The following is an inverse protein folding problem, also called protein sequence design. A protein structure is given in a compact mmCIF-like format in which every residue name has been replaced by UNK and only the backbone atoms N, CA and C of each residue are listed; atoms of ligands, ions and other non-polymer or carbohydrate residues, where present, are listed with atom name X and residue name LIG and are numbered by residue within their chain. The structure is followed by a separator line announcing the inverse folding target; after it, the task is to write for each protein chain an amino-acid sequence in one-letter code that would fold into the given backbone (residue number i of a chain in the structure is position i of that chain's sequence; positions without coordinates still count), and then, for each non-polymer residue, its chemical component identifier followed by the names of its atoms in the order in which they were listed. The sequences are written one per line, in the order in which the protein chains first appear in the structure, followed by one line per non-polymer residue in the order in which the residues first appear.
data_IF_963345887492
#
_entry.id   IF_963345887492
#
_cell.length_a   1.000
_cell.length_b   1.000
_cell.length_c   1.000
_cell.angle_alpha   90.00
_cell.angle_beta   90.00
_cell.angle_gamma   90.00
#
_symmetry.space_group_name_H-M   'P 1'
#
loop_
_entity.id
_entity.type
_entity.pdbx_description
1 polymer ?
#
# COMPACT_ATOMS: atom_id res chain seq x y z
N UNK A 1 -8.72 15.47 16.44
CA UNK A 1 -9.21 14.23 15.91
C UNK A 1 -8.15 13.20 16.43
N UNK A 2 -8.97 12.07 16.20
CA UNK A 2 -7.78 11.16 16.99
C UNK A 2 -6.91 10.78 15.99
N UNK A 3 -5.90 10.23 16.11
CA UNK A 3 -4.77 9.78 15.18
C UNK A 3 -5.73 8.14 14.91
N UNK A 4 -4.92 8.31 13.71
CA UNK A 4 -5.01 6.89 12.87
C UNK A 4 -3.84 6.59 12.08
N UNK A 5 -3.17 4.69 12.69
CA UNK A 5 -1.65 4.33 11.50
C UNK A 5 -2.80 3.70 10.75
N UNK A 6 -2.21 3.74 9.43
CA UNK A 6 -2.84 2.98 7.99
C UNK A 6 -1.74 2.32 7.53
N UNK A 7 -1.89 0.45 7.39
CA UNK A 7 -0.62 0.06 6.90
C UNK A 7 -1.23 -0.69 5.65
N UNK A 8 -0.95 -0.63 4.95
CA UNK A 8 -0.96 -1.44 3.47
C UNK A 8 0.45 -2.41 2.82
N UNK A 9 0.08 -3.40 2.63
CA UNK A 9 0.93 -4.59 2.13
C UNK A 9 0.35 -4.80 0.72
N UNK A 10 1.05 -5.41 -0.65
CA UNK A 10 0.75 -5.43 -1.64
C UNK A 10 2.10 -6.11 -1.88
N UNK A 11 1.34 -7.58 -2.15
CA UNK A 11 2.19 -9.05 -2.68
C UNK A 11 2.02 -10.06 -3.48
N UNK A 12 3.11 -11.09 -3.86
CA UNK A 12 2.79 -11.76 -4.94
C UNK A 12 2.04 -13.40 -3.95
N UNK A 13 1.27 -13.77 -4.55
CA UNK A 13 -0.01 -14.83 -3.82
C UNK A 13 1.04 -15.87 -3.59
N UNK A 14 2.53 -15.95 -3.85
CA UNK A 14 3.64 -17.10 -3.46
C UNK A 14 4.26 -16.79 -2.05
N UNK A 15 4.14 -15.32 -1.61
CA UNK A 15 4.54 -14.74 -0.51
C UNK A 15 6.24 -14.66 -0.69
N UNK A 16 6.61 -14.54 -1.56
CA UNK A 16 8.12 -14.64 -2.22
C UNK A 16 8.28 -13.04 -2.09
N UNK A 17 7.29 -12.14 -2.65
CA UNK A 17 7.45 -10.72 -2.76
C UNK A 17 6.77 -9.83 -1.96
N UNK A 18 6.68 -9.00 -1.11
CA UNK A 18 6.07 -8.15 -0.65
C UNK A 18 6.60 -6.56 -0.10
N UNK A 19 5.26 -5.90 -0.71
CA UNK A 19 6.14 -4.51 -0.56
C UNK A 19 5.06 -3.66 0.61
N UNK A 20 5.57 -2.72 1.77
CA UNK A 20 4.83 -2.68 2.78
C UNK A 20 4.81 -1.26 2.86
N UNK A 21 3.95 -0.69 3.35
CA UNK A 21 3.38 0.81 3.26
C UNK A 21 2.91 1.32 4.42
N UNK A 22 3.54 2.33 5.61
CA UNK A 22 2.71 2.87 6.97
C UNK A 22 2.38 4.52 6.67
N UNK A 23 1.43 4.73 7.17
CA UNK A 23 1.26 6.09 7.44
C UNK A 23 0.12 6.69 8.63
N UNK A 24 0.71 7.42 9.48
CA UNK A 24 -0.24 7.80 10.60
C UNK A 24 -0.67 9.29 10.36
N UNK A 25 -1.64 9.46 10.65
CA UNK A 25 -2.35 10.94 10.54
C UNK A 25 -3.52 11.44 11.51
N UNK A 26 -4.08 12.08 11.19
CA UNK A 26 -5.75 12.52 11.45
C UNK A 26 -6.78 11.42 10.88
N UNK A 27 -7.57 11.07 11.96
CA UNK A 27 -8.77 10.33 11.50
C UNK A 27 -9.61 10.56 10.41
N UNK A 28 -9.99 12.06 10.66
CA UNK A 28 -10.78 12.70 9.53
C UNK A 28 -10.00 12.89 8.04
N UNK A 29 -8.99 12.76 8.11
CA UNK A 29 -8.02 12.62 6.79
C UNK A 29 -7.62 11.06 6.14
N UNK A 30 -8.20 9.60 7.36
CA UNK A 30 -7.83 8.65 6.35
C UNK A 30 -8.44 8.24 5.28
N UNK A 31 -9.18 8.84 4.20
CA UNK A 31 -9.30 8.94 3.20
C UNK A 31 -8.08 9.01 2.21
N UNK A 32 -7.48 10.52 2.66
CA UNK A 32 -6.32 11.19 1.72
C UNK A 32 -4.88 10.27 2.55
N UNK A 33 -5.07 9.75 3.38
CA UNK A 33 -3.89 9.12 3.60
C UNK A 33 -3.70 7.62 3.09
N UNK A 34 -5.02 7.33 2.64
CA UNK A 34 -4.93 5.77 1.60
C UNK A 34 -4.23 6.19 0.44
N UNK A 35 -5.15 7.10 0.06
CA UNK A 35 -4.25 7.66 -1.81
C UNK A 35 -3.36 7.49 -1.88
N UNK A 36 -2.99 8.48 -0.71
CA UNK A 36 -1.28 8.81 -0.48
C UNK A 36 -0.24 7.36 -0.38
N UNK A 37 -0.91 6.62 0.59
CA UNK A 37 -0.23 5.22 0.17
C UNK A 37 -0.55 4.45 -1.03
N UNK A 38 -1.17 4.26 -1.32
CA UNK A 38 -1.84 4.27 -2.90
C UNK A 38 -1.17 4.54 -4.31
N UNK A 39 -0.63 5.78 -4.36
CA UNK A 39 0.50 6.64 -4.94
C UNK A 39 2.42 6.34 -4.93
N UNK A 40 2.30 5.99 -3.57
CA UNK A 40 3.51 5.62 -2.82
C UNK A 40 3.53 4.23 -3.16
N UNK A 41 2.81 3.16 -3.50
CA UNK A 41 2.94 2.00 -4.26
C UNK A 41 3.24 2.18 -5.51
N UNK A 42 2.26 2.63 -6.17
CA UNK A 42 2.42 3.05 -7.50
C UNK A 42 3.67 3.52 -8.14
N UNK A 43 4.37 3.96 -7.63
CA UNK A 43 5.63 4.63 -7.67
C UNK A 43 6.54 3.98 -7.12
N UNK A 44 6.44 2.54 -6.48
CA UNK A 44 7.57 1.83 -5.59
C UNK A 44 7.87 0.47 -6.58
N UNK A 45 7.22 0.43 -7.59
CA UNK A 45 7.32 -0.69 -8.47
C UNK A 45 6.37 -1.71 -8.16
N UNK A 46 4.99 -1.00 -7.09
CA UNK A 46 3.88 -2.33 -7.56
C UNK A 46 3.12 -2.88 -8.62
N UNK A 47 3.18 -1.86 -9.94
CA UNK A 47 3.20 -2.06 -11.08
C UNK A 47 3.65 -3.65 -11.55
N UNK A 48 4.77 -3.77 -11.07
CA UNK A 48 5.88 -4.92 -11.49
C UNK A 48 5.41 -6.33 -10.45
N UNK A 49 5.24 -5.86 -9.66
CA UNK A 49 4.64 -7.19 -8.51
C UNK A 49 3.27 -7.39 -9.15
N UNK A 50 1.78 -6.27 -9.47
CA UNK A 50 1.02 -6.56 -9.89
C UNK A 50 0.95 -7.81 -10.94
N UNK A 51 1.67 -7.31 -12.33
CA UNK A 51 1.86 -7.87 -13.41
C UNK A 51 2.79 -9.13 -13.38
N UNK A 52 3.38 -9.65 -12.23
CA UNK A 52 4.10 -10.53 -11.90
C UNK A 52 2.68 -11.41 -11.72
N UNK A 53 1.98 -10.99 -10.95
CA UNK A 53 0.66 -11.90 -9.76
C UNK A 53 0.05 -11.94 -10.68
N UNK A 54 -0.44 -11.46 -12.17
CA UNK A 54 -1.62 -12.30 -13.24
C UNK A 54 -1.12 -13.52 -13.57
N UNK A 55 0.56 -14.03 -13.89
CA UNK A 55 1.00 -14.87 -14.19
C UNK A 55 1.19 -16.42 -13.23
N UNK A 56 0.44 -15.65 -12.11
CA UNK A 56 0.22 -17.38 -10.98
C UNK A 56 -1.17 -17.49 -10.75
#
# INVERSE_FOLDING_TARGET
GGEVKIQAVLGLPNGKEALTKEKQGDKAKAFIIVQELLEEFLQSGAKEILEKAQLF
#
